data_IF_510662998403
#
_entry.id   IF_510662998403
#
_cell.length_a   1.000
_cell.length_b   1.000
_cell.length_c   1.000
_cell.angle_alpha   90.00
_cell.angle_beta   90.00
_cell.angle_gamma   90.00
#
_symmetry.space_group_name_H-M   'P 1'
#
loop_
_entity.id
_entity.type
_entity.pdbx_description
1 polymer ?
#
# COMPACT_ATOMS: atom_id res chain seq x y z
N UNK A 1 25.58 35.40 -3.14
CA UNK A 1 24.92 36.51 -1.92
C UNK A 1 26.10 36.92 -1.34
N UNK A 2 25.98 38.38 -0.98
CA UNK A 2 26.45 38.34 0.31
C UNK A 2 25.61 39.33 0.75
N UNK A 3 25.83 39.32 2.42
CA UNK A 3 24.67 40.15 3.31
C UNK A 3 25.71 41.33 4.45
N UNK A 4 25.45 42.19 4.84
CA UNK A 4 25.89 43.24 6.25
C UNK A 4 25.03 42.95 7.35
N UNK A 5 23.75 42.09 7.30
CA UNK A 5 23.03 42.11 8.14
C UNK A 5 23.03 40.48 8.41
N UNK A 6 23.52 39.67 10.18
CA UNK A 6 22.76 38.67 9.80
C UNK A 6 21.01 38.14 9.54
N UNK A 7 20.89 36.84 9.13
CA UNK A 7 19.41 36.43 9.13
C UNK A 7 19.68 35.46 7.99
N UNK A 8 18.39 35.05 7.38
CA UNK A 8 18.06 33.62 6.95
C UNK A 8 17.34 33.94 5.63
N UNK A 9 18.08 33.91 4.36
CA UNK A 9 17.54 33.98 2.82
C UNK A 9 17.35 32.89 2.01
N UNK A 10 16.32 32.64 1.68
CA UNK A 10 15.85 32.21 0.13
C UNK A 10 16.09 32.92 -1.32
N UNK A 11 16.51 31.84 -1.67
CA UNK A 11 16.62 32.33 -3.10
C UNK A 11 15.77 31.42 -3.84
N UNK A 12 14.83 32.58 -4.73
CA UNK A 12 13.84 32.00 -5.63
C UNK A 12 14.09 32.46 -6.95
N UNK A 13 13.71 31.34 -8.06
CA UNK A 13 13.83 31.61 -9.38
C UNK A 13 12.43 31.52 -10.09
N UNK A 14 12.03 31.63 -10.86
CA UNK A 14 11.00 31.27 -12.12
C UNK A 14 11.09 32.01 -13.50
N UNK A 15 10.82 31.06 -14.27
CA UNK A 15 10.65 31.29 -15.61
C UNK A 15 9.05 32.03 -16.00
N UNK A 16 8.76 32.50 -17.23
CA UNK A 16 7.34 33.42 -17.55
C UNK A 16 6.45 32.02 -17.51
N UNK A 17 7.00 31.11 -17.88
CA UNK A 17 5.96 30.03 -18.19
C UNK A 17 5.31 29.18 -16.87
N UNK A 18 6.21 29.66 -15.42
CA UNK A 18 6.22 28.56 -14.30
C UNK A 18 4.85 29.11 -13.85
N UNK A 19 4.12 28.55 -13.09
CA UNK A 19 2.86 28.97 -12.20
C UNK A 19 3.51 29.53 -10.52
N UNK A 20 4.67 29.23 -10.43
CA UNK A 20 5.44 29.65 -9.12
C UNK A 20 6.46 29.40 -9.00
N UNK A 21 7.33 29.92 -8.21
CA UNK A 21 8.90 30.38 -8.59
C UNK A 21 9.56 28.73 -7.50
N UNK A 22 10.72 28.38 -8.18
CA UNK A 22 11.18 27.12 -7.05
C UNK A 22 12.52 28.10 -6.08
N UNK A 23 12.39 27.69 -5.22
CA UNK A 23 13.16 28.32 -4.10
C UNK A 23 14.79 27.15 -3.95
N UNK A 24 15.55 27.86 -3.69
CA UNK A 24 16.79 27.50 -3.40
C UNK A 24 16.95 26.80 -1.84
N UNK A 25 18.11 25.74 -1.38
CA UNK A 25 18.09 25.74 -0.12
C UNK A 25 18.65 27.27 0.38
N UNK A 26 18.17 27.45 1.80
CA UNK A 26 18.52 28.65 2.68
C UNK A 26 20.15 28.79 2.73
N UNK A 27 20.26 30.37 2.48
CA UNK A 27 21.16 30.56 3.16
C UNK A 27 21.35 31.30 4.17
N UNK A 28 22.74 31.14 5.33
CA UNK A 28 22.32 31.49 6.52
C UNK A 28 23.44 32.75 6.54
N UNK A 29 23.19 34.32 7.11
CA UNK A 29 24.21 35.11 7.45
C UNK A 29 24.37 35.43 8.64
N UNK A 30 25.80 35.35 9.39
CA UNK A 30 25.71 35.20 10.35
C UNK A 30 26.85 36.12 10.92
N UNK A 31 26.44 36.75 12.03
CA UNK A 31 27.86 37.82 12.46
C UNK A 31 29.64 36.57 13.35
N UNK A 32 30.32 36.57 12.62
CA UNK A 32 31.02 35.59 12.79
C UNK A 32 32.16 36.09 14.28
N UNK A 33 31.84 37.35 14.09
CA UNK A 33 32.34 37.73 16.08
C UNK A 33 31.66 37.43 17.20
N UNK A 34 30.38 36.79 16.93
CA UNK A 34 29.43 35.83 18.02
C UNK A 34 29.22 34.61 17.57
N UNK A 35 28.80 33.79 18.58
CA UNK A 35 28.47 32.42 18.27
C UNK A 35 27.36 32.70 17.60
N UNK A 36 27.16 32.20 16.63
CA UNK A 36 25.99 31.53 15.91
C UNK A 36 26.07 30.16 15.14
N UNK A 37 24.83 30.35 15.04
CA UNK A 37 24.39 29.02 14.22
C UNK A 37 24.34 29.11 12.76
N UNK A 38 25.56 28.21 12.05
CA UNK A 38 26.21 28.01 11.03
C UNK A 38 25.17 27.19 9.78
N UNK A 39 24.69 26.33 10.36
CA UNK A 39 24.05 25.20 9.90
C UNK A 39 22.99 24.37 10.52
N UNK A 40 22.02 24.52 10.36
CA UNK A 40 20.46 23.20 10.78
C UNK A 40 20.45 22.86 9.93
N UNK A 41 20.36 21.34 10.21
CA UNK A 41 19.99 20.29 8.94
C UNK A 41 18.94 19.10 9.87
N UNK A 42 18.00 18.84 9.07
CA UNK A 42 17.41 17.18 9.27
C UNK A 42 17.95 16.00 8.50
N UNK A 43 17.99 15.32 9.01
CA UNK A 43 18.80 13.57 8.86
C UNK A 43 17.58 13.32 7.62
N UNK A 44 16.10 14.02 7.52
CA UNK A 44 14.99 13.00 6.38
C UNK A 44 14.07 14.21 6.95
N UNK A 45 13.51 14.32 5.85
CA UNK A 45 12.28 15.13 5.17
C UNK A 45 10.85 14.84 5.77
N UNK A 46 10.84 13.48 5.53
CA UNK A 46 9.39 12.80 6.07
C UNK A 46 10.00 11.89 7.25
N UNK A 47 8.57 11.57 8.06
CA UNK A 47 8.53 10.65 9.32
C UNK A 47 7.08 10.36 9.26
N UNK A 48 6.98 8.44 10.05
CA UNK A 48 5.67 8.53 10.08
C UNK A 48 5.04 8.88 11.95
N UNK A 49 4.08 9.41 11.48
CA UNK A 49 3.49 9.91 12.99
C UNK A 49 2.89 9.01 13.63
N UNK A 50 3.64 7.85 14.34
CA UNK A 50 3.39 6.90 15.35
C UNK A 50 4.27 7.45 16.83
N UNK A 51 4.84 8.76 16.95
CA UNK A 51 5.05 9.16 18.25
C UNK A 51 6.67 8.53 18.53
N UNK A 52 7.31 7.65 17.25
CA UNK A 52 8.46 6.95 17.53
C UNK A 52 9.69 7.23 16.42
N UNK A 53 9.12 7.56 15.12
CA UNK A 53 9.85 7.61 13.75
C UNK A 53 10.10 9.20 14.36
N UNK A 54 11.48 9.23 14.69
CA UNK A 54 12.09 10.81 14.88
C UNK A 54 12.86 11.26 13.82
N UNK A 55 12.54 12.64 13.57
CA UNK A 55 13.63 13.42 12.46
C UNK A 55 14.70 13.81 13.62
N UNK A 56 15.70 13.66 13.07
CA UNK A 56 16.95 14.33 14.04
C UNK A 56 17.25 15.53 13.44
N UNK A 57 17.37 16.48 14.23
CA UNK A 57 17.79 18.11 13.69
C UNK A 57 19.41 18.04 14.18
N UNK A 58 20.66 18.30 13.61
CA UNK A 58 21.96 18.86 14.10
C UNK A 58 21.81 20.57 13.60
N UNK A 59 22.52 21.08 14.71
CA UNK A 59 22.88 22.46 14.67
C UNK A 59 24.28 22.32 14.38
N UNK A 60 25.02 23.69 13.84
CA UNK A 60 26.23 23.75 14.10
C UNK A 60 26.37 25.31 14.34
N UNK A 61 27.51 25.28 15.95
CA UNK A 61 27.61 26.97 16.23
C UNK A 61 29.48 27.26 15.71
N UNK A 62 29.30 28.33 14.96
CA UNK A 62 30.51 28.42 14.87
C UNK A 62 30.61 30.12 15.54
N UNK A 63 31.83 30.65 15.80
CA UNK A 63 32.66 32.08 16.40
C UNK A 63 33.98 32.19 15.75
N UNK A 64 34.30 33.10 15.45
CA UNK A 64 35.67 33.20 14.44
C UNK A 64 36.15 31.97 13.73
N UNK A 65 35.60 31.49 12.66
CA UNK A 65 35.93 30.23 11.85
C UNK A 65 36.05 29.09 13.03
N UNK A 66 36.09 28.94 13.76
CA UNK A 66 35.87 27.87 14.73
C UNK A 66 34.88 27.43 15.54
N UNK A 67 34.37 26.13 15.49
CA UNK A 67 33.25 25.63 16.70
C UNK A 67 33.35 25.73 17.96
N UNK A 68 31.86 25.80 18.39
CA UNK A 68 31.93 26.49 20.09
C UNK A 68 31.31 25.00 20.69
N UNK A 69 32.27 25.02 21.64
CA UNK A 69 31.76 23.66 22.66
C UNK A 69 30.89 24.22 23.54
N UNK A 70 30.21 23.34 24.34
CA UNK A 70 29.44 24.03 25.58
C UNK A 70 28.58 24.51 25.42
N UNK A 71 28.41 25.11 24.21
CA UNK A 71 27.22 26.37 24.10
C UNK A 71 25.55 26.30 23.80
N UNK A 72 25.19 26.60 24.38
CA UNK A 72 23.59 26.70 24.72
C UNK A 72 22.66 27.28 23.42
N UNK A 73 21.82 25.80 22.85
CA UNK A 73 21.02 26.36 21.60
C UNK A 73 19.76 26.16 21.85
N UNK A 74 18.81 26.73 21.99
CA UNK A 74 17.17 26.92 22.25
C UNK A 74 16.86 26.10 20.97
N UNK A 75 15.86 25.16 20.99
CA UNK A 75 15.14 24.74 20.06
C UNK A 75 13.67 25.25 19.69
N UNK A 76 13.23 25.38 18.97
CA UNK A 76 11.01 25.63 18.97
C UNK A 76 10.78 24.94 18.18
N UNK A 77 9.60 24.83 17.80
CA UNK A 77 8.73 23.57 16.82
C UNK A 77 7.25 24.28 16.96
N UNK A 78 7.00 24.03 15.44
CA UNK A 78 5.62 24.81 15.91
C UNK A 78 4.61 23.48 15.57
N UNK A 79 5.31 21.93 15.33
CA UNK A 79 4.20 21.16 15.54
C UNK A 79 4.95 19.83 15.77
N UNK A 80 4.84 18.84 16.46
CA UNK A 80 4.89 17.65 17.13
C UNK A 80 5.99 17.94 18.26
N UNK A 81 6.81 17.02 19.01
CA UNK A 81 7.39 17.19 20.07
C UNK A 81 8.76 16.89 20.03
N UNK A 82 9.84 17.67 20.90
CA UNK A 82 11.38 17.35 20.72
C UNK A 82 11.23 16.27 21.92
N UNK A 83 12.02 15.08 21.70
CA UNK A 83 12.38 14.08 22.55
C UNK A 83 11.07 13.59 23.44
N UNK A 84 9.74 13.70 22.55
CA UNK A 84 8.04 13.06 23.49
C UNK A 84 8.01 14.09 24.13
N UNK A 85 8.60 15.05 24.56
CA UNK A 85 8.07 16.14 25.64
C UNK A 85 7.74 17.21 25.85
N UNK A 86 8.14 18.02 24.58
CA UNK A 86 7.95 19.69 24.27
C UNK A 86 8.07 20.38 23.23
N UNK A 87 7.49 21.61 23.10
CA UNK A 87 7.81 22.02 21.78
C UNK A 87 9.06 22.84 22.00
N UNK A 88 9.57 23.22 23.08
CA UNK A 88 10.81 24.04 23.34
C UNK A 88 11.57 23.75 24.12
N UNK A 89 13.25 23.02 23.29
CA UNK A 89 13.88 22.18 24.71
C UNK A 89 15.27 23.39 24.02
N UNK A 90 16.06 22.76 24.96
CA UNK A 90 18.01 23.06 24.72
C UNK A 90 18.68 21.77 25.01
N UNK A 91 20.29 22.17 23.82
CA UNK A 91 20.99 21.41 23.47
C UNK A 91 22.03 21.93 23.74
N UNK A 92 23.12 21.60 24.14
CA UNK A 92 24.57 21.85 24.76
C UNK A 92 25.40 21.29 23.00
N UNK A 93 25.98 22.44 22.52
CA UNK A 93 27.49 21.88 21.60
C UNK A 93 28.15 20.89 22.06
N UNK A 94 28.58 20.02 21.45
CA UNK A 94 29.62 19.23 21.34
C UNK A 94 31.32 20.23 21.59
N UNK A 95 32.20 18.99 21.08
CA UNK A 95 33.34 19.29 20.58
C UNK A 95 33.86 19.89 19.45
N UNK A 96 32.78 19.46 18.27
CA UNK A 96 32.73 19.92 16.87
C UNK A 96 31.92 21.38 16.68
N UNK A 97 31.28 21.72 17.96
CA UNK A 97 30.36 22.64 17.72
C UNK A 97 28.67 22.44 17.66
N UNK A 98 28.47 20.96 17.43
CA UNK A 98 27.05 20.35 16.99
C UNK A 98 26.64 20.51 18.25
N UNK A 99 25.07 20.39 18.02
CA UNK A 99 24.32 20.10 19.00
C UNK A 99 23.18 19.52 18.22
N UNK A 100 22.94 18.63 18.35
CA UNK A 100 21.64 17.55 18.01
C UNK A 100 20.31 17.30 19.22
N UNK A 101 18.76 17.40 18.44
CA UNK A 101 17.88 17.32 18.98
C UNK A 101 16.97 16.41 18.33
N UNK A 102 15.86 15.35 18.37
CA UNK A 102 15.16 14.15 18.01
C UNK A 102 13.48 15.32 17.71
N UNK A 103 12.81 15.38 17.19
CA UNK A 103 11.14 15.76 17.20
C UNK A 103 10.41 14.33 16.50
N UNK A 104 9.32 13.76 17.26
CA UNK A 104 8.61 12.93 16.97
C UNK A 104 6.98 13.37 16.87
N UNK A 105 6.03 12.98 16.25
CA UNK A 105 4.74 13.36 16.35
C UNK A 105 3.56 12.03 16.68
N UNK A 106 2.49 12.06 17.19
CA UNK A 106 2.00 11.17 17.02
C UNK A 106 0.39 11.63 15.71
N UNK A 107 0.63 12.71 15.03
CA UNK A 107 -0.57 13.36 14.05
C UNK A 107 0.01 13.68 13.20
N UNK A 108 -0.10 13.37 11.80
CA UNK A 108 0.43 13.47 10.92
C UNK A 108 0.18 15.40 10.78
N UNK A 109 1.08 16.18 10.06
CA UNK A 109 0.85 17.76 9.93
C UNK A 109 2.63 18.19 9.54
N UNK A 110 2.69 18.81 9.01
CA UNK A 110 4.07 19.93 8.90
C UNK A 110 4.83 20.35 10.27
N UNK A 111 5.59 20.36 9.83
CA UNK A 111 6.79 20.69 10.63
C UNK A 111 8.31 21.38 10.83
N UNK A 112 8.63 22.82 11.34
CA UNK A 112 9.40 23.95 11.09
C UNK A 112 9.90 23.97 12.30
N UNK A 113 11.31 23.35 12.51
CA UNK A 113 12.07 23.58 13.58
C UNK A 113 12.91 24.86 13.12
N UNK A 114 12.76 25.73 14.38
CA UNK A 114 13.75 26.58 14.91
C UNK A 114 14.79 26.54 15.28
N UNK A 115 16.10 27.13 15.51
CA UNK A 115 17.07 27.14 16.49
C UNK A 115 17.13 28.77 16.81
N UNK A 116 17.69 29.35 17.70
CA UNK A 116 18.91 29.85 18.30
C UNK A 116 19.47 30.11 19.14
N UNK A 117 20.84 30.80 19.04
CA UNK A 117 21.70 30.64 20.19
C UNK A 117 21.28 32.06 20.54
N UNK A 118 21.75 32.27 22.06
CA UNK A 118 22.06 33.60 23.13
C UNK A 118 22.17 34.38 22.44
N UNK A 119 21.75 35.69 22.31
CA UNK A 119 21.78 36.87 21.32
C UNK A 119 21.95 36.89 20.04
N UNK A 120 21.69 35.52 19.56
CA UNK A 120 21.87 35.07 18.20
C UNK A 120 20.52 35.36 17.35
N UNK A 121 20.54 35.54 16.13
CA UNK A 121 19.52 35.29 15.03
C UNK A 121 18.93 34.05 15.18
N UNK A 122 17.36 33.74 15.37
CA UNK A 122 16.84 32.26 15.30
C UNK A 122 16.60 32.00 13.54
N UNK A 123 17.60 30.76 13.43
CA UNK A 123 17.51 29.83 12.03
C UNK A 123 16.43 29.25 11.99
N UNK A 124 15.64 28.69 10.98
CA UNK A 124 14.85 27.86 10.53
C UNK A 124 15.18 26.54 9.99
N UNK A 125 14.75 25.22 10.38
CA UNK A 125 15.48 24.32 9.36
C UNK A 125 14.53 24.43 7.92
N UNK A 126 14.36 23.07 6.77
CA UNK A 126 13.88 22.93 5.84
C UNK A 126 12.08 21.86 6.36
N UNK A 127 11.24 22.49 6.19
CA UNK A 127 9.79 22.00 6.43
C UNK A 127 10.01 20.25 6.10
N UNK A 128 9.71 19.73 7.41
CA UNK A 128 9.62 18.08 7.43
C UNK A 128 7.93 17.93 7.40
N UNK A 129 7.56 16.85 7.32
CA UNK A 129 6.54 16.69 7.22
C UNK A 129 6.32 14.70 7.75
N UNK A 130 5.24 15.01 9.03
CA UNK A 130 5.06 13.21 9.51
C UNK A 130 3.65 13.34 8.93
N UNK A 131 3.55 11.81 7.83
CA UNK A 131 2.63 11.25 8.01
C UNK A 131 1.63 10.11 8.59
N UNK A 132 0.34 10.06 8.47
CA UNK A 132 -0.14 8.74 9.38
C UNK A 132 0.67 7.52 8.79
N UNK A 133 0.47 6.63 9.40
CA UNK A 133 1.23 5.54 9.12
C UNK A 133 0.36 4.44 8.26
N UNK A 134 0.80 3.85 7.24
CA UNK A 134 0.15 3.22 6.06
C UNK A 134 -0.64 1.83 6.65
N UNK A 135 -1.53 1.94 6.26
CA UNK A 135 -1.85 0.26 6.42
C UNK A 135 -2.74 -0.08 4.93
N UNK A 136 -3.10 -1.21 5.20
CA UNK A 136 -4.24 -1.66 4.17
C UNK A 136 -5.03 -2.33 4.83
N UNK A 137 -6.54 -2.03 4.40
CA UNK A 137 -7.69 -2.67 5.15
C UNK A 137 -8.02 -4.18 4.98
N UNK A 138 -8.12 -4.80 6.00
CA UNK A 138 -8.25 -6.38 6.57
C UNK A 138 -9.46 -6.40 5.35
N UNK A 139 -10.37 -5.79 5.27
CA UNK A 139 -11.57 -6.21 4.08
C UNK A 139 -11.30 -5.57 2.98
N UNK A 140 -11.61 -6.43 2.12
CA UNK A 140 -11.79 -6.80 0.45
C UNK A 140 -12.94 -6.29 -0.08
N UNK A 141 -12.91 -6.21 -1.29
CA UNK A 141 -14.14 -5.34 -2.03
C UNK A 141 -14.40 -6.39 -3.23
N UNK A 142 -14.72 -7.09 -3.29
CA UNK A 142 -15.71 -8.48 -4.25
C UNK A 142 -16.25 -7.50 -5.32
N UNK A 143 -15.00 -7.75 -6.92
CA UNK A 143 -15.26 -6.75 -7.83
C UNK A 143 -16.76 -7.55 -8.88
N UNK A 144 -16.93 -9.10 -8.26
CA UNK A 144 -18.10 -9.27 -8.69
C UNK A 144 -19.63 -9.10 -8.54
N UNK A 145 -19.61 -8.48 -7.32
CA UNK A 145 -20.92 -8.41 -6.40
C UNK A 145 -21.02 -7.38 -5.42
N UNK A 146 -19.81 -6.83 -5.62
CA UNK A 146 -19.75 -5.39 -4.52
C UNK A 146 -19.66 -5.60 -2.94
N UNK A 147 -19.63 -6.76 -2.84
CA UNK A 147 -19.50 -6.55 -1.63
C UNK A 147 -18.29 -6.80 -0.51
N UNK A 148 -18.36 -5.79 0.36
CA UNK A 148 -17.02 -5.89 1.21
C UNK A 148 -16.91 -6.34 2.85
N UNK A 149 -15.99 -7.45 2.61
CA UNK A 149 -16.05 -8.34 3.64
C UNK A 149 -14.17 -8.86 3.69
N UNK A 150 -14.57 -9.86 4.65
CA UNK A 150 -13.46 -10.92 4.52
C UNK A 150 -12.82 -11.72 2.96
N UNK A 151 -11.76 -11.87 2.85
CA UNK A 151 -11.21 -12.61 1.60
C UNK A 151 -11.98 -14.13 1.45
N UNK A 152 -12.65 -14.76 0.39
CA UNK A 152 -13.22 -16.27 0.78
C UNK A 152 -12.32 -16.94 0.66
N UNK A 153 -12.48 -17.68 1.38
CA UNK A 153 -11.51 -19.16 1.27
C UNK A 153 -11.87 -20.23 0.22
N UNK A 154 -12.70 -20.21 -0.83
CA UNK A 154 -12.86 -20.64 -2.03
C UNK A 154 -12.76 -19.64 -3.20
N UNK A 155 -12.10 -19.95 -4.25
CA UNK A 155 -11.85 -18.79 -5.08
C UNK A 155 -11.87 -19.47 -6.61
N UNK A 156 -12.66 -19.00 -7.33
CA UNK A 156 -12.66 -18.52 -8.65
C UNK A 156 -11.21 -18.04 -9.19
N UNK A 157 -10.67 -18.71 -9.91
CA UNK A 157 -9.64 -18.27 -11.08
C UNK A 157 -9.71 -17.53 -11.79
N UNK A 158 -8.95 -16.44 -11.69
CA UNK A 158 -9.33 -14.89 -11.93
C UNK A 158 -10.30 -13.87 -11.39
N UNK A 159 -11.08 -14.82 -10.14
CA UNK A 159 -11.82 -13.45 -9.47
C UNK A 159 -10.96 -12.52 -9.28
N UNK A 160 -11.24 -10.94 -8.69
CA UNK A 160 -10.92 -10.13 -8.89
C UNK A 160 -11.31 -9.41 -7.24
N UNK A 161 -10.68 -9.15 -6.57
CA UNK A 161 -11.08 -8.19 -5.73
C UNK A 161 -10.00 -6.80 -5.37
N UNK A 162 -10.52 -6.01 -4.55
CA UNK A 162 -9.50 -4.35 -4.32
C UNK A 162 -9.40 -4.53 -3.11
N UNK A 163 -7.60 -4.22 -2.96
CA UNK A 163 -7.39 -4.13 -1.37
C UNK A 163 -7.62 -2.43 -1.02
N UNK A 164 -7.76 -1.99 -0.88
CA UNK A 164 -7.77 -0.43 0.00
C UNK A 164 -6.50 -0.33 1.05
N UNK A 165 -5.62 1.04 0.81
CA UNK A 165 -4.48 1.41 1.86
C UNK A 165 -4.98 3.15 2.28
N UNK A 166 -4.66 3.21 2.99
CA UNK A 166 -4.49 4.55 3.53
C UNK A 166 -3.46 4.80 4.35
N UNK A 167 -3.78 5.97 4.91
CA UNK A 167 -2.34 6.67 5.48
C UNK A 167 -1.03 7.01 4.30
N UNK A 168 0.26 7.18 5.15
CA UNK A 168 1.58 7.63 4.49
C UNK A 168 0.87 9.14 3.60
N UNK A 169 1.54 9.80 2.41
CA UNK A 169 1.22 10.30 1.23
C UNK A 169 0.11 10.48 0.71
N UNK A 170 -0.88 9.38 1.01
CA UNK A 170 -2.08 8.71 -0.07
C UNK A 170 -1.65 8.60 -1.41
N UNK A 171 -0.66 8.39 -1.84
CA UNK A 171 -0.03 7.70 -3.13
C UNK A 171 0.51 6.48 -3.05
N UNK A 172 0.18 5.47 -3.68
CA UNK A 172 0.41 4.00 -3.10
C UNK A 172 0.50 3.08 -4.43
N UNK A 173 1.49 2.34 -4.05
CA UNK A 173 2.27 1.49 -5.41
C UNK A 173 2.23 0.17 -4.71
N UNK A 174 1.98 -0.76 -5.54
CA UNK A 174 1.37 -2.25 -4.91
C UNK A 174 1.94 -2.88 -6.05
N UNK A 175 3.07 -3.90 -4.87
CA UNK A 175 3.39 -5.23 -5.87
C UNK A 175 2.76 -6.80 -5.30
N UNK A 176 3.35 -7.65 -6.29
CA UNK A 176 2.69 -9.13 -5.77
C UNK A 176 4.48 -9.65 -5.40
N UNK A 177 4.78 -10.77 -4.27
CA UNK A 177 5.70 -11.51 -4.02
C UNK A 177 5.63 -12.69 -5.45
N UNK A 178 4.74 -13.01 -5.38
CA UNK A 178 4.33 -13.94 -6.28
C UNK A 178 3.04 -14.18 -7.53
N UNK A 179 3.29 -13.79 -8.94
CA UNK A 179 2.58 -13.37 -10.03
C UNK A 179 1.89 -14.63 -10.45
N UNK A 180 2.16 -16.16 -10.39
CA UNK A 180 1.31 -17.29 -10.46
C UNK A 180 0.48 -17.61 -9.66
N UNK A 181 0.37 -16.99 -8.82
CA UNK A 181 -0.97 -17.09 -7.32
C UNK A 181 -1.96 -15.92 -7.40
N UNK A 182 -1.29 -14.70 -7.87
CA UNK A 182 -2.14 -13.61 -7.95
C UNK A 182 -1.07 -12.57 -8.45
N UNK A 183 -2.12 -11.50 -8.87
CA UNK A 183 -1.34 -10.05 -9.67
C UNK A 183 -2.28 -8.53 -9.47
N UNK A 184 -1.28 -7.40 -9.26
CA UNK A 184 -2.24 -6.55 -8.46
C UNK A 184 -2.06 -5.12 -9.42
N UNK A 185 -2.67 -4.17 -9.73
CA UNK A 185 -2.56 -3.44 -10.57
C UNK A 185 -2.66 -1.94 -9.70
N UNK A 186 -2.59 -0.98 -10.31
CA UNK A 186 -1.98 0.48 -10.06
C UNK A 186 -2.66 0.86 -9.20
N UNK A 187 -4.09 0.15 -8.97
CA UNK A 187 -5.33 0.12 -8.21
C UNK A 187 -5.65 -0.26 -7.22
N UNK A 188 -5.08 -1.13 -7.09
CA UNK A 188 -5.16 -2.10 -5.62
C UNK A 188 -5.70 -3.50 -5.89
N UNK A 189 -6.37 -3.86 -7.37
CA UNK A 189 -7.31 -4.80 -7.80
C UNK A 189 -6.65 -5.82 -7.68
N UNK A 190 -6.63 -6.78 -7.47
CA UNK A 190 -5.30 -8.19 -7.02
C UNK A 190 -6.56 -9.20 -8.45
N UNK A 191 -6.11 -9.82 -8.79
CA UNK A 191 -6.52 -10.99 -10.02
C UNK A 191 -6.04 -12.29 -9.15
N UNK A 192 -6.58 -13.45 -8.23
CA UNK A 192 -6.36 -14.29 -8.30
C UNK A 192 -5.80 -15.50 -9.47
N UNK A 193 -4.58 -16.06 -9.73
CA UNK A 193 -4.16 -16.86 -11.18
C UNK A 193 -4.16 -18.13 -10.73
N UNK A 194 -3.71 -18.40 -9.28
CA UNK A 194 -3.36 -19.98 -9.21
C UNK A 194 -3.62 -20.06 -7.54
N UNK A 195 -3.74 -21.56 -6.94
CA UNK A 195 -3.86 -22.06 -5.82
C UNK A 195 -2.89 -22.11 -5.21
N UNK A 196 -2.82 -21.03 -3.85
CA UNK A 196 -1.55 -21.52 -2.96
C UNK A 196 -1.47 -19.28 -2.12
N UNK A 197 -0.53 -19.66 -1.27
CA UNK A 197 -0.65 -18.33 -0.74
C UNK A 197 0.81 -17.29 -1.09
N UNK A 198 0.42 -15.77 -0.94
CA UNK A 198 1.39 -14.87 -1.85
C UNK A 198 0.59 -13.78 -0.95
N UNK A 199 2.14 -13.31 -0.68
CA UNK A 199 1.79 -11.50 -0.04
C UNK A 199 1.89 -10.47 -1.10
N UNK A 200 1.14 -9.56 -0.47
CA UNK A 200 0.91 -8.28 -1.84
C UNK A 200 1.34 -7.33 -0.91
N UNK A 201 2.14 -6.55 -1.17
CA UNK A 201 2.86 -5.49 -0.87
C UNK A 201 2.39 -4.10 -1.04
N UNK A 202 2.02 -3.03 -0.49
CA UNK A 202 2.01 -1.24 -0.98
C UNK A 202 2.78 -1.12 0.11
N UNK A 203 3.81 0.29 -0.75
CA UNK A 203 4.43 1.04 -0.15
C UNK A 203 3.81 2.45 -0.86
N UNK A 204 3.97 3.33 0.24
CA UNK A 204 3.41 4.46 -0.09
C UNK A 204 4.49 5.73 -0.61
N UNK A 205 4.31 6.89 -0.99
CA UNK A 205 5.24 7.80 -2.00
C UNK A 205 6.32 8.49 -0.96
N UNK A 206 5.88 7.99 0.38
CA UNK A 206 6.83 8.67 1.58
C UNK A 206 7.83 7.34 2.25
N UNK A 207 7.73 6.40 1.47
CA UNK A 207 8.28 5.00 2.03
C UNK A 207 7.94 4.38 2.84
N UNK A 208 6.73 4.59 3.43
CA UNK A 208 6.21 3.33 3.93
C UNK A 208 6.01 2.19 3.50
N UNK A 209 5.46 1.16 3.73
CA UNK A 209 5.67 -0.08 3.25
C UNK A 209 4.70 -1.35 4.22
N UNK A 210 3.73 -1.86 3.24
CA UNK A 210 2.98 -3.05 4.44
C UNK A 210 2.57 -3.69 3.44
N UNK A 211 2.22 -4.81 4.03
CA UNK A 211 1.64 -5.84 3.84
C UNK A 211 0.50 -6.96 3.48
N UNK A 212 -0.12 -7.05 2.94
CA UNK A 212 -0.68 -8.05 2.75
C UNK A 212 -1.03 -9.57 2.56
N UNK A 213 -1.12 -10.72 3.76
CA UNK A 213 -1.01 -11.74 3.07
C UNK A 213 -2.18 -12.77 2.62
N UNK A 214 -2.33 -13.56 1.34
CA UNK A 214 -3.44 -13.91 0.83
C UNK A 214 -2.77 -15.40 1.22
N UNK A 215 -3.93 -16.18 1.47
CA UNK A 215 -3.88 -17.26 2.30
C UNK A 215 -4.23 -18.33 1.25
N UNK A 216 -3.70 -19.80 1.44
CA UNK A 216 -4.25 -20.36 0.04
C UNK A 216 -5.72 -21.28 0.53
N UNK A 217 -5.98 -20.98 -0.54
CA UNK A 217 -8.15 -21.41 -0.50
C UNK A 217 -7.83 -23.14 -0.10
N UNK A 218 -9.43 -23.32 0.16
CA UNK A 218 -9.65 -24.33 0.45
C UNK A 218 -9.40 -25.19 -0.67
N UNK A 219 -10.33 -24.64 -1.81
CA UNK A 219 -10.09 -25.13 -3.03
C UNK A 219 -10.34 -23.87 -4.52
N UNK A 220 -9.65 -24.05 -5.10
CA UNK A 220 -9.91 -23.07 -6.22
C UNK A 220 -11.16 -23.70 -7.78
N UNK A 221 -11.66 -23.28 -7.93
CA UNK A 221 -12.87 -23.41 -9.29
C UNK A 221 -11.67 -22.70 -10.44
N UNK A 222 -11.35 -23.81 -11.27
CA UNK A 222 -10.51 -23.48 -13.21
C UNK A 222 -11.90 -23.65 -14.04
N UNK A 223 -12.18 -22.85 -14.66
CA UNK A 223 -12.99 -23.35 -16.33
C UNK A 223 -12.27 -23.70 -17.51
N UNK A 224 -12.27 -24.80 -17.34
CA UNK A 224 -10.96 -25.42 -18.85
C UNK A 224 -12.15 -25.61 -19.89
N UNK A 225 -11.69 -25.83 -21.05
CA UNK A 225 -12.84 -25.84 -22.30
C UNK A 225 -13.97 -26.43 -22.06
N UNK A 226 -15.03 -26.86 -23.19
CA UNK A 226 -16.58 -27.27 -23.46
C UNK A 226 -15.71 -28.22 -23.73
N UNK A 227 -16.57 -29.64 -23.13
CA UNK A 227 -16.36 -30.69 -23.48
C UNK A 227 -17.54 -31.92 -22.61
N UNK A 228 -17.75 -32.95 -23.69
CA UNK A 228 -18.51 -34.04 -22.83
C UNK A 228 -17.73 -34.59 -21.19
N UNK A 229 -18.84 -34.81 -20.43
CA UNK A 229 -18.52 -35.47 -19.48
C UNK A 229 -17.46 -35.80 -19.15
N UNK A 230 -17.45 -37.40 -20.61
CA UNK A 230 -15.88 -38.36 -20.05
C UNK A 230 -14.79 -37.66 -20.32
N UNK A 231 -14.71 -36.70 -21.39
CA UNK A 231 -13.36 -35.72 -21.66
C UNK A 231 -13.40 -34.75 -20.56
N UNK A 232 -14.63 -33.83 -20.20
CA UNK A 232 -14.27 -32.68 -19.03
C UNK A 232 -14.16 -33.73 -17.74
N UNK A 233 -13.93 -35.10 -17.89
CA UNK A 233 -13.82 -35.96 -16.45
C UNK A 233 -11.75 -35.80 -16.72
N UNK A 234 -11.91 -36.74 -17.81
CA UNK A 234 -10.18 -37.14 -18.41
C UNK A 234 -9.69 -35.43 -18.12
N UNK A 235 -10.14 -34.11 -18.42
CA UNK A 235 -9.49 -33.00 -18.66
C UNK A 235 -9.14 -31.93 -17.12
N UNK A 236 -9.82 -32.49 -15.99
CA UNK A 236 -9.97 -32.40 -14.70
C UNK A 236 -9.42 -33.46 -13.89
N UNK A 237 -8.84 -34.29 -14.40
CA UNK A 237 -7.91 -35.38 -13.56
C UNK A 237 -9.27 -36.20 -12.68
N UNK A 238 -10.30 -36.50 -12.74
CA UNK A 238 -11.58 -36.67 -12.14
C UNK A 238 -11.31 -35.57 -10.72
N UNK A 239 -10.91 -34.61 -11.03
CA UNK A 239 -11.56 -33.23 -9.56
C UNK A 239 -12.89 -32.47 -10.79
N UNK A 240 -14.34 -33.07 -10.98
CA UNK A 240 -15.21 -32.09 -11.00
C UNK A 240 -15.78 -32.15 -9.90
N UNK A 241 -16.65 -30.77 -9.71
CA UNK A 241 -17.24 -30.36 -8.54
C UNK A 241 -18.47 -31.27 -8.24
N UNK A 242 -17.53 -31.91 -6.91
CA UNK A 242 -18.99 -32.98 -6.33
C UNK A 242 -20.20 -32.84 -6.31
N UNK A 243 -20.74 -31.88 -6.12
CA UNK A 243 -21.89 -31.50 -5.86
C UNK A 243 -22.73 -30.16 -6.64
N UNK A 244 -23.88 -29.44 -7.03
CA UNK A 244 -23.84 -28.09 -7.57
C UNK A 244 -23.75 -26.97 -6.19
N UNK A 245 -23.83 -27.67 -5.00
CA UNK A 245 -23.38 -26.79 -3.96
C UNK A 245 -22.04 -25.93 -4.02
N UNK A 246 -20.84 -27.16 -4.52
CA UNK A 246 -19.68 -26.34 -4.78
C UNK A 246 -19.58 -25.17 -5.45
N UNK A 247 -20.14 -24.99 -6.58
CA UNK A 247 -20.14 -24.15 -7.76
C UNK A 247 -21.43 -22.85 -7.10
N UNK A 248 -22.51 -23.33 -6.45
CA UNK A 248 -23.09 -22.17 -5.71
C UNK A 248 -22.80 -21.63 -4.02
N UNK A 249 -21.56 -22.00 -3.61
CA UNK A 249 -21.15 -21.68 -2.91
C UNK A 249 -19.94 -20.00 -3.37
N UNK A 250 -19.56 -20.69 -4.54
CA UNK A 250 -18.38 -20.07 -5.72
C UNK A 250 -18.85 -18.84 -5.65
N UNK A 251 -20.42 -19.19 -6.66
CA UNK A 251 -21.27 -18.01 -6.79
C UNK A 251 -21.56 -16.71 -5.87
N UNK A 252 -21.72 -17.74 -4.62
CA UNK A 252 -22.43 -16.73 -3.75
C UNK A 252 -21.23 -16.08 -3.11
N UNK A 253 -20.18 -16.57 -2.98
CA UNK A 253 -18.47 -15.78 -2.71
C UNK A 253 -18.45 -14.71 -3.69
N UNK A 254 -18.52 -14.84 -5.19
CA UNK A 254 -17.54 -14.26 -6.08
C UNK A 254 -18.69 -13.38 -6.99
N UNK A 255 -20.31 -13.63 -6.48
CA UNK A 255 -21.05 -13.53 -8.02
C UNK A 255 -20.59 -13.84 -8.93
N UNK A 256 -21.60 -13.47 -10.47
CA UNK A 256 -21.36 -14.02 -11.85
C UNK A 256 -20.16 -14.04 -11.71
N UNK A 257 -19.30 -15.50 -12.55
CA UNK A 257 -18.24 -15.29 -13.05
C UNK A 257 -17.50 -13.36 -14.60
N UNK A 258 -19.00 -13.53 -15.27
CA UNK A 258 -18.68 -12.99 -16.28
C UNK A 258 -18.54 -11.60 -15.62
N UNK A 259 -18.41 -11.08 -14.55
CA UNK A 259 -18.07 -9.55 -13.81
C UNK A 259 -16.52 -9.69 -14.06
N UNK A 260 -15.76 -10.87 -13.96
CA UNK A 260 -14.29 -10.42 -13.92
C UNK A 260 -14.01 -10.33 -15.45
N UNK A 261 -12.74 -9.76 -16.04
CA UNK A 261 -12.56 -9.60 -17.13
C UNK A 261 -11.76 -10.81 -17.87
N UNK A 262 -11.44 -12.29 -17.49
CA UNK A 262 -11.57 -13.00 -17.87
C UNK A 262 -12.64 -13.99 -18.38
N UNK A 263 -13.82 -13.64 -18.21
CA UNK A 263 -14.79 -14.25 -18.44
C UNK A 263 -15.75 -13.03 -19.49
N UNK A 264 -15.51 -12.05 -18.79
CA UNK A 264 -15.98 -10.65 -19.17
C UNK A 264 -17.18 -11.34 -20.72
N UNK A 265 -16.41 -11.64 -21.88
CA UNK A 265 -17.27 -11.99 -23.11
C UNK A 265 -18.47 -13.07 -22.81
N UNK A 266 -18.59 -13.59 -21.81
CA UNK A 266 -19.43 -15.10 -21.55
C UNK A 266 -20.45 -14.50 -20.96
N UNK A 267 -21.46 -15.32 -21.91
CA UNK A 267 -22.91 -14.79 -21.30
C UNK A 267 -23.45 -16.42 -20.43
N UNK A 268 -22.60 -17.57 -20.09
CA UNK A 268 -23.07 -18.94 -19.53
C UNK A 268 -22.00 -19.51 -19.37
N UNK A 269 -22.08 -20.36 -18.50
CA UNK A 269 -20.41 -21.10 -17.93
C UNK A 269 -21.26 -22.57 -17.07
N UNK A 270 -22.31 -23.50 -18.29
CA UNK A 270 -22.57 -24.36 -17.83
C UNK A 270 -21.46 -25.47 -17.07
N UNK A 271 -21.67 -26.03 -16.21
CA UNK A 271 -20.28 -26.54 -15.49
C UNK A 271 -20.68 -27.91 -15.37
N UNK A 272 -20.22 -29.10 -15.51
CA UNK A 272 -20.30 -30.99 -15.38
C UNK A 272 -20.18 -30.84 -13.36
N UNK A 273 -21.00 -31.31 -13.26
CA UNK A 273 -21.17 -31.99 -12.05
C UNK A 273 -20.82 -33.66 -12.07
N UNK A 274 -19.67 -34.04 -10.95
CA UNK A 274 -19.72 -35.55 -10.84
C UNK A 274 -20.73 -36.47 -10.68
N UNK A 275 -20.97 -37.43 -11.33
CA UNK A 275 -22.03 -38.07 -12.05
C UNK A 275 -22.32 -38.92 -10.11
N UNK A 276 -23.28 -39.00 -10.03
CA UNK A 276 -23.76 -39.97 -9.07
C UNK A 276 -24.14 -41.70 -9.76
N UNK A 277 -24.25 -42.59 -8.53
CA UNK A 277 -24.28 -44.00 -9.28
C UNK A 277 -25.49 -44.03 -10.05
N UNK A 278 -26.78 -43.42 -9.62
CA UNK A 278 -27.78 -42.91 -10.52
C UNK A 278 -27.89 -42.41 -12.05
N UNK A 279 -26.97 -41.44 -12.04
CA UNK A 279 -26.67 -40.61 -12.83
C UNK A 279 -26.01 -41.41 -14.16
N UNK A 280 -24.84 -42.38 -13.54
CA UNK A 280 -24.29 -43.54 -14.68
C UNK A 280 -25.29 -43.80 -15.12
N UNK A 281 -26.25 -44.65 -14.43
CA UNK A 281 -27.25 -45.97 -15.13
C UNK A 281 -28.41 -45.19 -16.05
N UNK A 282 -27.88 -44.21 -15.89
CA UNK A 282 -29.24 -43.35 -16.74
C UNK A 282 -28.30 -42.71 -17.94
N UNK A 283 -27.09 -42.57 -17.70
CA UNK A 283 -26.22 -41.98 -19.25
C UNK A 283 -26.33 -40.53 -19.13
N UNK A 284 -26.42 -39.70 -17.90
CA UNK A 284 -26.62 -38.33 -17.31
C UNK A 284 -25.80 -37.84 -16.61
N UNK A 285 -25.61 -36.59 -16.46
CA UNK A 285 -24.97 -35.77 -15.15
C UNK A 285 -25.69 -34.62 -14.57
N UNK A 286 -25.73 -33.59 -14.13
CA UNK A 286 -26.15 -32.65 -13.26
C UNK A 286 -24.69 -31.44 -13.92
N UNK A 287 -25.77 -29.98 -14.02
CA UNK A 287 -25.02 -29.28 -14.49
C UNK A 287 -25.25 -27.84 -13.30
N UNK A 288 -24.35 -27.40 -13.03
CA UNK A 288 -24.28 -25.80 -12.50
C UNK A 288 -24.06 -24.68 -13.34
N UNK A 289 -24.53 -23.40 -13.56
CA UNK A 289 -24.34 -22.13 -14.49
C UNK A 289 -23.55 -21.23 -13.57
N UNK A 290 -22.06 -20.68 -13.50
CA UNK A 290 -21.60 -19.55 -12.64
C UNK A 290 -21.76 -18.59 -13.24
N UNK A 291 -22.85 -17.75 -14.19
CA UNK A 291 -23.11 -16.50 -14.34
C UNK A 291 -24.13 -16.78 -14.02
N UNK A 292 -25.27 -17.89 -14.20
CA UNK A 292 -27.14 -17.86 -14.55
C UNK A 292 -27.16 -18.40 -13.39
N UNK A 293 -26.94 -18.80 -12.24
CA UNK A 293 -27.08 -19.86 -11.27
C UNK A 293 -28.40 -20.78 -11.58
N UNK A 294 -28.12 -21.61 -13.06
CA UNK A 294 -29.11 -21.89 -13.09
C UNK A 294 -28.88 -24.07 -13.15
N UNK A 295 -29.12 -24.37 -12.32
CA UNK A 295 -28.66 -25.41 -12.42
C UNK A 295 -30.09 -26.40 -12.70
N UNK A 296 -29.54 -27.71 -13.53
CA UNK A 296 -29.94 -28.28 -14.87
C UNK A 296 -29.96 -29.96 -14.14
N UNK A 297 -30.65 -30.71 -13.86
CA UNK A 297 -30.40 -32.04 -14.01
C UNK A 297 -30.69 -32.84 -14.96
N UNK A 298 -30.53 -34.29 -15.30
CA UNK A 298 -30.82 -35.01 -16.54
C UNK A 298 -30.28 -34.62 -17.94
N UNK A 299 -28.62 -34.24 -17.90
CA UNK A 299 -27.98 -33.64 -18.92
C UNK A 299 -27.26 -34.99 -19.37
N UNK A 300 -27.69 -35.24 -20.62
CA UNK A 300 -27.33 -36.35 -21.29
C UNK A 300 -25.23 -36.49 -21.71
N UNK A 301 -25.01 -37.30 -21.02
CA UNK A 301 -23.64 -36.91 -20.90
C UNK A 301 -22.32 -36.81 -22.00
N UNK A 302 -23.08 -36.48 -23.27
CA UNK A 302 -22.37 -36.50 -24.53
C UNK A 302 -22.60 -35.01 -25.30
N UNK A 303 -23.26 -34.33 -24.19
CA UNK A 303 -23.39 -32.97 -24.40
C UNK A 303 -22.04 -32.17 -24.50
N UNK A 304 -21.46 -31.68 -26.00
CA UNK A 304 -20.57 -30.99 -26.06
C UNK A 304 -20.38 -29.00 -25.47
N UNK A 305 -21.89 -28.83 -25.44
CA UNK A 305 -21.73 -27.43 -24.83
C UNK A 305 -21.60 -26.86 -23.16
N UNK A 306 -20.70 -27.89 -22.25
CA UNK A 306 -21.01 -27.98 -21.01
C UNK A 306 -19.24 -27.58 -20.59
N UNK A 307 -19.18 -26.99 -19.47
CA UNK A 307 -17.58 -26.72 -19.27
C UNK A 307 -17.18 -27.89 -18.83
N UNK A 308 -15.71 -27.81 -18.90
CA UNK A 308 -15.33 -28.92 -18.43
C UNK A 308 -14.58 -28.13 -16.96
N UNK A 309 -15.13 -28.07 -15.81
CA UNK A 309 -14.46 -27.33 -14.22
C UNK A 309 -13.75 -27.85 -13.80
N UNK A 310 -12.98 -27.50 -13.23
CA UNK A 310 -11.87 -28.55 -12.40
C UNK A 310 -12.39 -28.43 -11.03
N UNK A 311 -11.94 -28.96 -9.85
CA UNK A 311 -11.50 -28.58 -8.66
C UNK A 311 -10.45 -28.67 -8.18
N UNK A 312 -9.63 -27.64 -7.90
CA UNK A 312 -7.97 -27.75 -7.50
C UNK A 312 -7.58 -27.54 -5.98
#
# INVERSE_FOLDING_TARGET
>A
LKSSTPGQVVVSAKTVEMTSALNASAVIFVDQTKASITEIKADKTTAVANGQDAVTYTVKVMKDGKPVQGHSVAFSTNFGMFNGKAQAQTAITGSDGRATITLTSNSAGKATVSAAVSGGTEVKATEVTFFDELKIDNKVDIIGNNVSGELPNIWLQYGQFKLKASGGNGIYSWYSENTSIATVDASGKVTLNGKGSVVIKATSGDKQTVSYTIKAPSYMIRVDNKANYASATAICKNSLPSSQKVLADIFNSWGAANKYGHYGSMNSIPAWIKQTESDKNSGVSTTYDLIRQNPRSDVNVDTLNVYAVCVE
#
